data_IF_168833249308
#
_entry.id   IF_168833249308
#
_cell.length_a   1.000
_cell.length_b   1.000
_cell.length_c   1.000
_cell.angle_alpha   90.00
_cell.angle_beta   90.00
_cell.angle_gamma   90.00
#
_symmetry.space_group_name_H-M   'P 1'
#
loop_
_entity.id
_entity.type
_entity.pdbx_description
1 polymer ?
#
# COMPACT_ATOMS: atom_id res chain seq x y z
N UNK A 1 16.89 59.60 72.00
CA UNK A 1 15.80 58.99 71.98
C UNK A 1 15.16 58.73 71.09
N UNK A 2 14.96 57.36 70.58
CA UNK A 2 13.64 57.01 70.59
C UNK A 2 12.36 57.31 69.36
N UNK A 3 12.11 56.53 68.22
CA UNK A 3 11.80 54.88 68.73
C UNK A 3 11.73 54.34 67.26
N UNK A 4 12.48 53.20 66.76
CA UNK A 4 12.32 52.51 66.50
C UNK A 4 10.81 51.69 65.62
N UNK A 5 10.02 51.59 64.84
CA UNK A 5 8.71 50.87 64.31
C UNK A 5 8.86 49.76 63.65
N UNK A 6 8.85 48.40 64.54
CA UNK A 6 9.01 47.20 64.26
C UNK A 6 8.19 46.91 62.75
N UNK A 7 8.57 45.98 61.95
CA UNK A 7 7.72 45.28 61.11
C UNK A 7 6.24 44.42 61.85
N UNK A 8 5.60 44.76 61.43
CA UNK A 8 4.15 43.67 61.86
C UNK A 8 4.40 42.20 61.57
N UNK A 9 4.67 41.26 62.45
CA UNK A 9 4.87 40.09 62.32
C UNK A 9 3.59 39.35 61.56
N UNK A 10 3.40 38.62 60.03
CA UNK A 10 2.04 38.33 59.60
C UNK A 10 2.26 37.42 60.93
N UNK A 11 0.88 37.20 61.21
CA UNK A 11 0.72 35.84 61.81
C UNK A 11 0.31 34.51 61.09
N UNK A 12 1.15 33.63 60.38
CA UNK A 12 0.69 32.07 59.84
C UNK A 12 -0.24 31.50 60.63
N UNK A 13 -1.45 32.32 60.17
CA UNK A 13 -2.42 31.00 61.01
C UNK A 13 -2.64 29.63 60.06
N UNK A 14 -2.11 28.60 60.98
CA UNK A 14 -3.04 26.99 60.44
C UNK A 14 -3.93 27.35 59.65
N UNK A 15 -3.66 26.99 58.17
CA UNK A 15 -4.97 27.09 57.16
C UNK A 15 -6.39 26.14 57.98
N UNK A 16 -7.15 26.72 57.74
CA UNK A 16 -8.21 26.26 58.55
C UNK A 16 -8.56 24.73 57.75
N UNK A 17 -9.02 23.69 58.11
CA UNK A 17 -9.77 22.79 57.95
C UNK A 17 -10.48 22.84 56.28
N UNK A 18 -11.39 23.92 56.40
CA UNK A 18 -12.29 24.72 55.63
C UNK A 18 -11.20 24.84 54.08
N UNK A 19 -10.80 25.38 54.17
CA UNK A 19 -9.59 26.22 53.05
C UNK A 19 -8.79 25.21 52.32
N UNK A 20 -8.35 24.38 52.94
CA UNK A 20 -8.18 22.62 52.76
C UNK A 20 -8.92 21.64 52.09
N UNK A 21 -9.97 21.74 52.83
CA UNK A 21 -11.36 21.48 52.03
C UNK A 21 -11.73 22.10 50.55
N UNK A 22 -11.79 23.28 50.29
CA UNK A 22 -12.01 24.14 48.96
C UNK A 22 -10.86 24.12 48.48
N UNK A 23 -9.63 23.99 48.99
CA UNK A 23 -8.49 23.52 47.88
C UNK A 23 -8.45 22.92 47.27
N UNK A 24 -8.55 21.42 47.80
CA UNK A 24 -8.95 19.97 47.08
C UNK A 24 -10.37 19.82 46.70
N UNK A 25 -11.08 20.85 46.52
CA UNK A 25 -12.27 20.73 45.60
C UNK A 25 -11.67 21.27 44.35
N UNK A 26 -11.20 22.45 44.29
CA UNK A 26 -10.43 22.67 43.48
C UNK A 26 -10.01 22.12 42.18
N UNK A 27 -9.09 21.66 43.05
CA UNK A 27 -7.84 20.76 42.56
C UNK A 27 -8.64 19.48 41.79
N UNK A 28 -9.47 18.84 42.79
CA UNK A 28 -10.08 17.99 42.04
C UNK A 28 -11.04 17.94 40.83
N UNK A 29 -11.61 19.22 40.51
CA UNK A 29 -12.53 19.95 39.81
C UNK A 29 -11.47 20.18 38.23
N UNK A 30 -10.55 20.88 38.65
CA UNK A 30 -9.00 20.94 37.75
C UNK A 30 -8.64 19.84 36.54
N UNK A 31 -8.58 18.91 38.13
CA UNK A 31 -7.88 17.39 37.55
C UNK A 31 -9.05 16.82 36.79
N UNK A 32 -10.18 17.02 36.88
CA UNK A 32 -11.64 16.51 36.00
C UNK A 32 -11.43 17.17 34.41
N UNK A 33 -11.10 18.31 34.28
CA UNK A 33 -11.75 19.17 33.57
C UNK A 33 -10.25 18.76 32.44
N UNK A 34 -9.11 18.72 32.94
CA UNK A 34 -7.89 18.03 32.50
C UNK A 34 -8.38 16.71 31.93
N UNK A 35 -8.95 16.02 32.29
CA UNK A 35 -9.23 14.20 32.04
C UNK A 35 -9.98 14.37 30.83
N UNK A 36 -11.30 15.22 31.65
CA UNK A 36 -12.43 15.34 30.08
C UNK A 36 -11.66 15.75 28.64
N UNK A 37 -11.03 16.73 29.00
CA UNK A 37 -10.00 17.46 27.35
C UNK A 37 -9.45 16.66 26.93
N UNK A 38 -8.38 15.72 27.98
CA UNK A 38 -7.26 14.58 27.28
C UNK A 38 -8.20 13.26 26.44
N UNK A 39 -9.37 13.19 26.99
CA UNK A 39 -10.21 12.21 27.02
C UNK A 39 -11.18 12.68 25.11
N UNK A 40 -11.08 13.79 25.35
CA UNK A 40 -12.03 14.19 24.12
C UNK A 40 -10.87 14.40 22.88
N UNK A 41 -9.62 14.82 23.22
CA UNK A 41 -8.86 14.73 22.07
C UNK A 41 -8.32 13.48 21.57
N UNK A 42 -8.43 12.29 22.76
CA UNK A 42 -8.01 10.80 22.58
C UNK A 42 -9.06 10.37 21.46
N UNK A 43 -10.19 10.10 21.65
CA UNK A 43 -11.61 10.52 21.13
C UNK A 43 -11.60 10.55 19.70
N UNK A 44 -11.43 12.21 19.64
CA UNK A 44 -11.20 12.71 17.86
C UNK A 44 -9.97 11.79 17.51
N UNK A 45 -8.96 12.40 17.95
CA UNK A 45 -7.71 11.42 17.67
C UNK A 45 -8.72 9.89 16.69
N UNK A 46 -8.83 8.82 17.41
CA UNK A 46 -9.78 7.95 17.04
C UNK A 46 -10.34 7.74 16.22
N UNK A 47 -11.58 8.89 16.42
CA UNK A 47 -12.77 8.60 15.09
C UNK A 47 -12.02 9.07 13.87
N UNK A 48 -10.18 9.69 13.60
CA UNK A 48 -9.72 10.27 12.72
C UNK A 48 -9.18 8.66 11.80
N UNK A 49 -8.53 7.89 13.23
CA UNK A 49 -7.73 6.58 12.93
C UNK A 49 -8.97 5.63 12.05
N UNK A 50 -10.00 6.00 12.60
CA UNK A 50 -10.82 5.17 12.06
C UNK A 50 -11.15 5.71 10.49
N UNK A 51 -11.44 7.02 10.62
CA UNK A 51 -11.69 7.36 9.04
C UNK A 51 -10.45 7.01 8.03
N UNK A 52 -9.52 7.21 8.57
CA UNK A 52 -8.14 6.75 7.66
C UNK A 52 -8.25 5.07 7.20
N UNK A 53 -8.25 4.40 8.18
CA UNK A 53 -8.61 3.04 8.48
C UNK A 53 -9.46 2.42 7.24
N UNK A 54 -10.98 3.11 7.35
CA UNK A 54 -11.57 2.85 6.17
C UNK A 54 -11.77 3.40 4.69
N UNK A 55 -10.85 4.55 4.85
CA UNK A 55 -10.04 4.92 3.02
C UNK A 55 -9.60 3.71 2.51
N UNK A 56 -8.21 3.53 3.67
CA UNK A 56 -7.25 2.53 3.74
C UNK A 56 -7.26 1.06 2.85
N UNK A 57 -8.77 0.32 3.26
CA UNK A 57 -9.50 -0.61 3.27
C UNK A 57 -10.18 -0.65 1.85
N UNK A 58 -10.87 0.92 1.86
CA UNK A 58 -11.59 0.95 0.22
C UNK A 58 -10.45 1.31 -0.71
N UNK A 59 -9.45 1.82 -0.71
CA UNK A 59 -8.60 1.66 -1.81
C UNK A 59 -7.65 0.36 -1.84
N UNK A 60 -7.37 -0.43 -0.67
CA UNK A 60 -7.11 -1.63 -0.85
C UNK A 60 -7.55 -2.78 -1.82
N UNK A 61 -8.94 -2.56 -1.10
CA UNK A 61 -10.73 -3.45 -1.91
C UNK A 61 -10.36 -2.92 -3.48
N UNK A 62 -10.16 -1.77 -3.67
CA UNK A 62 -10.58 -1.07 -5.65
C UNK A 62 -9.17 -1.78 -6.04
N UNK A 63 -7.91 -1.96 -5.77
CA UNK A 63 -6.68 -2.49 -6.11
C UNK A 63 -6.77 -3.81 -6.17
N UNK A 64 -7.18 -4.53 -4.98
CA UNK A 64 -6.91 -5.86 -4.84
C UNK A 64 -8.02 -6.38 -6.23
N UNK A 65 -9.15 -5.67 -6.28
CA UNK A 65 -10.21 -5.96 -6.93
C UNK A 65 -10.07 -5.77 -8.64
N UNK A 66 -9.38 -5.04 -8.70
CA UNK A 66 -8.56 -4.12 -10.03
C UNK A 66 -7.95 -5.27 -10.67
N UNK A 67 -6.96 -5.56 -9.93
CA UNK A 67 -5.70 -6.59 -10.01
C UNK A 67 -6.52 -8.14 -10.58
N UNK A 68 -7.48 -8.59 -9.52
CA UNK A 68 -8.30 -9.62 -9.73
C UNK A 68 -9.25 -9.37 -11.04
N UNK A 69 -9.67 -8.41 -11.56
CA UNK A 69 -10.37 -8.44 -12.91
C UNK A 69 -9.18 -8.53 -14.05
N UNK A 70 -8.15 -7.62 -13.98
CA UNK A 70 -7.20 -8.10 -15.01
C UNK A 70 -6.70 -9.71 -14.81
N UNK A 71 -6.75 -10.13 -13.74
CA UNK A 71 -6.06 -11.16 -14.10
C UNK A 71 -7.27 -12.15 -14.64
N UNK A 72 -8.55 -11.75 -14.50
CA UNK A 72 -9.67 -11.91 -15.22
C UNK A 72 -9.62 -12.16 -16.46
N UNK A 73 -9.33 -10.65 -17.25
CA UNK A 73 -9.07 -10.56 -18.39
C UNK A 73 -7.84 -11.22 -19.24
N UNK A 74 -6.49 -11.05 -18.63
CA UNK A 74 -5.73 -11.83 -18.98
C UNK A 74 -5.83 -13.68 -18.96
N UNK A 75 -6.53 -13.90 -18.09
CA UNK A 75 -7.10 -15.94 -18.02
C UNK A 75 -8.69 -16.11 -18.94
N UNK A 76 -8.65 -14.93 -19.79
CA UNK A 76 -9.84 -14.86 -20.91
C UNK A 76 -8.81 -15.25 -22.69
N UNK A 77 -7.74 -15.33 -22.40
CA UNK A 77 -7.08 -15.99 -23.15
C UNK A 77 -7.48 -17.29 -23.90
N UNK A 78 -8.75 -17.45 -24.35
CA UNK A 78 -9.70 -18.00 -25.29
C UNK A 78 -8.84 -19.27 -26.01
N UNK A 79 -8.53 -20.26 -25.04
CA UNK A 79 -7.83 -21.65 -25.81
C UNK A 79 -8.68 -21.60 -27.00
N UNK A 80 -9.04 -21.72 -27.95
CA UNK A 80 -9.57 -22.52 -28.63
C UNK A 80 -9.20 -23.71 -29.06
N UNK A 81 -10.25 -24.78 -28.88
CA UNK A 81 -10.43 -25.64 -29.25
C UNK A 81 -11.40 -26.48 -30.55
N UNK A 82 -10.69 -27.11 -31.58
CA UNK A 82 -12.01 -27.38 -32.52
C UNK A 82 -13.06 -27.78 -32.37
N UNK A 83 -13.44 -28.85 -30.98
CA UNK A 83 -14.75 -29.17 -30.55
C UNK A 83 -15.23 -27.75 -30.02
N UNK A 84 -14.88 -27.12 -29.62
CA UNK A 84 -15.95 -25.93 -29.36
C UNK A 84 -16.24 -24.72 -30.13
N UNK A 85 -14.71 -24.44 -31.29
CA UNK A 85 -15.29 -23.74 -32.72
C UNK A 85 -16.20 -24.55 -33.48
N UNK A 86 -16.64 -26.19 -33.59
CA UNK A 86 -17.62 -27.05 -34.20
C UNK A 86 -18.67 -27.12 -33.84
N UNK A 87 -18.40 -26.09 -31.91
CA UNK A 87 -19.90 -26.00 -31.44
C UNK A 87 -20.48 -24.87 -31.22
N UNK A 88 -19.47 -23.72 -31.86
CA UNK A 88 -20.18 -22.80 -32.06
C UNK A 88 -20.59 -21.95 -33.56
N UNK A 89 -19.64 -22.54 -34.31
CA UNK A 89 -20.05 -22.56 -35.73
C UNK A 89 -20.43 -23.84 -36.84
N UNK A 90 -21.32 -24.40 -36.87
CA UNK A 90 -21.99 -25.43 -38.00
C UNK A 90 -20.92 -25.73 -39.11
N UNK A 91 -20.45 -25.00 -39.80
CA UNK A 91 -19.48 -24.82 -41.05
C UNK A 91 -18.29 -23.81 -40.74
N UNK A 92 -17.34 -24.58 -41.37
CA UNK A 92 -15.99 -23.80 -41.34
C UNK A 92 -16.10 -22.47 -42.38
N UNK A 93 -17.04 -22.64 -43.60
CA UNK A 93 -17.29 -21.45 -44.12
C UNK A 93 -17.53 -19.94 -43.03
N UNK A 94 -19.06 -20.58 -42.14
CA UNK A 94 -19.33 -19.55 -41.47
C UNK A 94 -18.04 -18.89 -40.38
N UNK A 95 -17.55 -19.99 -39.62
CA UNK A 95 -16.29 -19.27 -38.62
C UNK A 95 -15.19 -18.68 -39.76
N UNK A 96 -15.00 -18.77 -40.99
CA UNK A 96 -13.64 -17.84 -41.52
C UNK A 96 -14.30 -16.70 -41.74
N UNK A 97 -16.04 -16.55 -42.09
CA UNK A 97 -16.46 -15.18 -42.38
C UNK A 97 -16.54 -14.24 -41.05
N UNK A 98 -16.90 -15.45 -40.28
CA UNK A 98 -16.99 -14.40 -38.54
C UNK A 98 -15.10 -13.63 -38.18
N UNK A 99 -14.16 -14.64 -38.22
CA UNK A 99 -13.05 -14.07 -38.42
C UNK A 99 -12.29 -13.40 -39.09
N UNK A 100 -12.81 -13.23 -40.61
CA UNK A 100 -11.94 -13.38 -41.82
C UNK A 100 -10.62 -13.42 -41.83
N UNK A 101 -10.77 -14.77 -41.70
CA UNK A 101 -9.21 -15.44 -41.81
C UNK A 101 -9.66 -16.57 -43.05
N UNK A 102 -8.53 -16.78 -44.29
CA UNK A 102 -7.53 -17.40 -44.94
C UNK A 102 -7.19 -18.91 -43.99
N UNK A 103 -8.22 -19.95 -43.89
CA UNK A 103 -7.33 -21.04 -43.42
C UNK A 103 -8.08 -21.90 -44.20
N UNK A 104 -7.65 -23.40 -44.34
CA UNK A 104 -7.85 -24.91 -45.27
C UNK A 104 -8.57 -25.43 -44.37
N UNK A 105 -8.35 -25.44 -43.28
CA UNK A 105 -8.73 -26.58 -41.69
C UNK A 105 -9.05 -26.57 -40.75
N UNK A 106 -9.91 -26.50 -39.84
CA UNK A 106 -10.09 -26.57 -38.52
C UNK A 106 -9.08 -26.50 -37.78
N UNK A 107 -8.60 -27.27 -37.96
CA UNK A 107 -7.09 -27.41 -37.03
C UNK A 107 -5.87 -26.03 -37.36
N UNK A 108 -5.99 -25.65 -38.34
CA UNK A 108 -5.63 -24.09 -39.22
C UNK A 108 -6.20 -23.10 -38.73
N UNK A 109 -7.39 -22.96 -38.69
CA UNK A 109 -8.24 -21.76 -37.88
C UNK A 109 -8.16 -21.67 -36.39
N UNK A 110 -7.88 -23.08 -35.73
CA UNK A 110 -7.33 -23.36 -34.28
C UNK A 110 -6.21 -22.48 -33.93
N UNK A 111 -4.71 -23.07 -34.52
CA UNK A 111 -3.94 -22.25 -34.57
C UNK A 111 -3.44 -21.03 -34.97
N UNK A 112 -4.24 -20.55 -35.39
CA UNK A 112 -4.44 -18.95 -36.50
C UNK A 112 -4.61 -18.38 -34.76
N UNK A 113 -5.78 -18.87 -34.44
CA UNK A 113 -6.92 -18.05 -33.52
C UNK A 113 -5.70 -18.28 -32.17
N UNK A 114 -5.10 -19.25 -32.16
CA UNK A 114 -4.66 -19.47 -30.75
C UNK A 114 -3.21 -18.44 -30.79
N UNK A 115 -2.58 -18.66 -31.75
CA UNK A 115 -1.22 -17.55 -32.08
C UNK A 115 -1.45 -16.60 -32.16
N UNK A 116 -2.43 -15.73 -32.45
CA UNK A 116 -3.15 -14.31 -33.03
C UNK A 116 -3.48 -13.93 -31.29
N UNK A 117 -4.10 -14.86 -30.52
CA UNK A 117 -4.16 -14.33 -29.24
C UNK A 117 -2.62 -14.57 -28.44
N UNK A 118 -1.89 -14.53 -28.87
CA UNK A 118 -0.74 -14.61 -28.07
C UNK A 118 0.39 -13.17 -28.55
N UNK A 119 0.09 -13.05 -29.59
CA UNK A 119 0.83 -12.02 -30.31
C UNK A 119 0.23 -10.56 -30.44
N UNK A 120 -0.70 -10.11 -29.83
CA UNK A 120 -1.45 -8.61 -29.32
C UNK A 120 -0.34 -7.77 -28.90
N UNK A 121 0.55 -8.30 -28.17
CA UNK A 121 1.98 -7.20 -27.46
C UNK A 121 2.73 -6.67 -28.60
N UNK A 122 2.85 -5.51 -28.67
CA UNK A 122 3.96 -4.77 -29.75
C UNK A 122 3.20 -4.56 -30.97
N UNK A 123 2.71 -3.64 -31.56
CA UNK A 123 3.45 -2.29 -32.44
C UNK A 123 2.09 -1.24 -33.07
N UNK A 124 3.12 -0.11 -31.99
CA UNK A 124 2.64 1.21 -32.69
C UNK A 124 3.50 1.92 -32.55
N UNK A 125 5.24 2.63 -32.83
CA UNK A 125 5.26 3.75 -33.50
C UNK A 125 6.66 3.73 -33.74
N UNK A 126 7.65 4.31 -34.93
CA UNK A 126 8.07 4.39 -36.04
C UNK A 126 9.73 4.62 -35.36
N UNK A 127 10.48 4.29 -35.65
CA UNK A 127 12.01 4.50 -35.37
C UNK A 127 12.38 5.67 -36.33
N UNK A 128 13.38 7.11 -36.08
CA UNK A 128 14.62 7.73 -36.79
C UNK A 128 14.90 7.80 -35.23
N UNK A 129 16.40 8.13 -35.20
CA UNK A 129 17.88 8.07 -35.64
C UNK A 129 19.11 7.52 -35.24
N UNK A 130 20.13 7.02 -36.01
CA UNK A 130 21.31 6.86 -35.50
C UNK A 130 22.20 7.99 -34.55
N UNK A 131 22.87 7.65 -33.42
CA UNK A 131 24.47 7.58 -33.56
C UNK A 131 25.09 7.54 -32.15
N UNK A 132 25.46 6.51 -32.08
CA UNK A 132 27.64 6.06 -32.20
C UNK A 132 27.97 6.37 -31.06
N UNK A 133 28.05 5.16 -30.32
CA UNK A 133 29.34 5.46 -28.76
C UNK A 133 29.73 6.75 -28.64
N UNK A 134 29.65 6.77 -27.24
CA UNK A 134 31.55 6.85 -26.37
C UNK A 134 31.02 6.13 -24.92
N UNK A 135 31.34 5.47 -24.51
CA UNK A 135 31.91 5.39 -23.49
C UNK A 135 32.22 6.64 -22.45
N UNK A 136 31.26 6.81 -21.48
CA UNK A 136 31.82 7.24 -20.14
C UNK A 136 31.17 6.89 -18.96
N UNK A 137 31.53 6.81 -18.04
CA UNK A 137 31.68 6.68 -16.50
C UNK A 137 30.55 7.66 -15.92
N UNK A 138 29.63 7.62 -14.92
CA UNK A 138 29.26 7.95 -14.03
C UNK A 138 28.19 9.15 -14.93
N UNK A 139 27.01 9.09 -14.36
CA UNK A 139 25.90 10.00 -14.38
C UNK A 139 24.42 9.56 -14.92
N UNK A 140 23.27 9.78 -14.38
CA UNK A 140 21.79 9.93 -14.85
C UNK A 140 21.61 8.82 -15.02
N UNK A 141 21.12 7.75 -14.17
CA UNK A 141 19.58 6.64 -14.25
C UNK A 141 18.83 7.75 -13.54
N UNK A 142 18.70 8.92 -13.36
CA UNK A 142 17.39 9.41 -13.28
C UNK A 142 17.61 9.79 -14.67
N UNK A 143 16.39 9.88 -15.36
CA UNK A 143 14.87 10.37 -15.25
C UNK A 143 13.68 9.87 -16.09
N UNK A 144 13.58 8.35 -15.58
CA UNK A 144 12.17 8.21 -16.65
C UNK A 144 11.55 7.02 -15.54
N UNK A 145 11.45 7.21 -14.05
CA UNK A 145 10.31 6.84 -13.27
C UNK A 145 9.96 8.05 -12.14
N UNK A 146 9.06 8.75 -13.23
CA UNK A 146 8.80 10.30 -12.15
C UNK A 146 7.22 9.88 -11.83
N UNK A 147 7.64 9.91 -10.63
CA UNK A 147 6.40 9.78 -9.35
C UNK A 147 5.98 8.58 -8.93
N UNK A 148 6.51 7.54 -8.78
CA UNK A 148 6.61 6.68 -7.66
C UNK A 148 7.78 6.93 -6.92
N UNK A 149 7.69 7.59 -5.62
CA UNK A 149 8.39 8.09 -4.99
C UNK A 149 8.99 6.85 -4.01
N UNK A 150 10.51 6.32 -4.40
CA UNK A 150 10.99 4.72 -4.01
C UNK A 150 10.91 5.11 -2.51
N UNK A 151 9.92 4.57 -1.53
CA UNK A 151 10.01 4.29 0.27
C UNK A 151 11.41 4.57 0.32
N UNK A 152 12.27 5.46 1.09
CA UNK A 152 13.78 5.37 1.43
C UNK A 152 13.32 4.66 2.90
N UNK A 153 13.40 3.41 2.84
CA UNK A 153 13.38 3.10 4.35
C UNK A 153 14.59 3.02 5.12
N UNK A 154 14.68 3.74 5.97
CA UNK A 154 15.85 3.86 6.89
C UNK A 154 15.65 2.68 7.95
N UNK A 155 16.67 1.73 7.82
CA UNK A 155 16.36 0.50 8.73
C UNK A 155 17.46 0.88 9.65
N UNK A 156 17.11 0.57 10.86
CA UNK A 156 18.11 0.96 11.90
C UNK A 156 19.47 0.42 12.13
N UNK A 157 20.23 0.57 12.14
CA UNK A 157 21.98 0.10 11.80
C UNK A 157 22.16 -1.43 12.69
N UNK A 158 21.49 -1.41 13.58
CA UNK A 158 22.09 -3.16 13.63
C UNK A 158 21.07 -4.53 13.21
N UNK A 159 19.83 -3.37 12.38
CA UNK A 159 18.85 -4.41 11.68
C UNK A 159 19.48 -4.83 9.76
N UNK A 160 20.36 -3.26 9.68
CA UNK A 160 20.76 -3.23 8.19
C UNK A 160 21.88 -4.11 8.30
N UNK A 161 22.44 -4.36 9.58
CA UNK A 161 23.96 -4.88 9.37
C UNK A 161 23.33 -7.04 9.55
N UNK A 162 22.46 -6.87 10.47
CA UNK A 162 21.62 -8.37 10.03
C UNK A 162 21.05 -8.93 8.88
N UNK A 163 20.69 -7.79 7.91
CA UNK A 163 20.25 -7.53 6.78
C UNK A 163 20.63 -6.89 5.29
N UNK A 164 22.09 -7.05 4.81
CA UNK A 164 22.68 -6.02 4.62
C UNK A 164 22.25 -6.42 2.88
N UNK A 165 21.29 -6.91 2.43
CA UNK A 165 21.24 -6.94 1.11
C UNK A 165 19.40 -7.31 1.00
N UNK A 166 18.67 -7.12 -0.47
CA UNK A 166 17.51 -7.68 -0.60
C UNK A 166 17.84 -9.36 -0.58
N UNK A 167 18.20 -10.12 -0.80
CA UNK A 167 18.60 -11.55 -0.91
C UNK A 167 18.27 -12.40 0.26
N UNK A 168 19.22 -11.39 1.41
CA UNK A 168 19.13 -12.48 2.77
C UNK A 168 17.40 -11.83 3.31
N UNK A 169 16.89 -10.80 3.13
CA UNK A 169 15.89 -10.60 3.76
C UNK A 169 14.25 -11.45 2.79
N UNK A 170 14.69 -11.84 1.28
CA UNK A 170 14.09 -12.49 0.82
C UNK A 170 14.30 -13.98 1.27
N UNK A 171 15.35 -14.73 1.96
CA UNK A 171 15.93 -15.82 2.44
C UNK A 171 14.65 -16.20 3.94
N UNK A 172 14.49 -15.01 4.70
CA UNK A 172 14.45 -14.73 5.68
C UNK A 172 12.79 -15.17 6.04
N UNK A 173 12.17 -14.36 4.68
CA UNK A 173 10.74 -14.02 4.28
C UNK A 173 10.86 -15.57 3.99
N UNK A 174 11.23 -16.34 3.39
CA UNK A 174 11.07 -17.74 2.99
C UNK A 174 10.73 -18.95 4.10
N UNK A 175 11.94 -18.30 4.67
CA UNK A 175 12.55 -19.26 6.47
C UNK A 175 11.24 -19.23 6.97
N UNK A 176 10.32 -18.09 7.06
CA UNK A 176 9.10 -17.66 8.16
C UNK A 176 7.95 -18.14 7.49
N UNK A 177 7.68 -17.85 6.06
CA UNK A 177 6.64 -18.78 5.59
C UNK A 177 7.07 -20.53 5.17
N UNK A 178 8.23 -20.96 5.38
CA UNK A 178 7.98 -22.53 5.76
C UNK A 178 8.17 -23.25 7.05
N UNK A 179 8.66 -21.97 8.03
CA UNK A 179 8.31 -22.77 9.83
C UNK A 179 7.20 -22.45 9.60
N UNK A 180 6.06 -21.59 9.23
CA UNK A 180 4.20 -21.22 9.64
C UNK A 180 3.44 -21.92 8.69
N UNK A 181 3.68 -22.57 7.41
CA UNK A 181 3.41 -23.63 6.80
C UNK A 181 3.98 -25.02 7.42
N UNK A 182 5.00 -25.13 7.91
CA UNK A 182 5.05 -26.64 8.68
C UNK A 182 4.37 -26.53 10.00
N UNK A 183 3.80 -25.11 10.85
CA UNK A 183 2.90 -25.39 12.16
C UNK A 183 1.47 -25.67 11.36
N UNK A 184 1.04 -25.86 11.04
CA UNK A 184 -0.12 -25.97 10.52
C UNK A 184 -0.28 -27.74 10.50
N UNK A 185 -0.24 -28.10 12.18
CA UNK A 185 -1.02 -29.70 12.47
C UNK A 185 -2.34 -28.94 13.16
#
# INVERSE_FOLDING_TARGET
MSKKSLPTTQKQGKARLGDQIRSIADRLKQETDIQIKATSKILGAAAQIAENHDRLISEVVNMVESDLNLEKQVSQKHIYTVDILKQQFKTLRDAKAHFNLKVSSWESLVNKLNAASSQTTITQNKPQSNQVFTDNYVKNVEDNYNNIEKPIVFLEPDVAEMFPNSEAVNEALRFLIRLASKNCF
#
